data_IF_236108608083
#
_entry.id   IF_236108608083
#
_cell.length_a   1.000
_cell.length_b   1.000
_cell.length_c   1.000
_cell.angle_alpha   90.00
_cell.angle_beta   90.00
_cell.angle_gamma   90.00
#
_symmetry.space_group_name_H-M   'P 1'
#
loop_
_entity.id
_entity.type
_entity.pdbx_description
1 polymer ?
#
# COMPACT_ATOMS: atom_id res chain seq x y z
N UNK A 1 15.81 0.74 5.98
CA UNK A 1 15.13 0.25 7.26
C UNK A 1 14.65 -1.56 6.25
N UNK A 2 15.09 -2.63 6.71
CA UNK A 2 15.13 -3.95 6.63
C UNK A 2 13.87 -4.78 7.02
N UNK A 3 12.51 -4.08 7.35
CA UNK A 3 11.49 -4.71 7.86
C UNK A 3 10.59 -4.90 6.84
N UNK A 4 9.79 -5.54 6.57
CA UNK A 4 8.97 -6.06 5.77
C UNK A 4 7.83 -5.31 5.54
N UNK A 5 7.16 -4.58 5.07
CA UNK A 5 6.46 -3.57 4.48
C UNK A 5 4.97 -3.86 5.03
N UNK A 6 4.30 -5.22 5.26
CA UNK A 6 3.71 -6.26 5.01
C UNK A 6 2.56 -5.34 6.81
N UNK A 7 3.87 -5.09 7.97
CA UNK A 7 3.09 -4.94 8.73
C UNK A 7 2.29 -3.43 8.87
N UNK A 8 2.56 -2.81 7.83
CA UNK A 8 2.65 -1.26 7.83
C UNK A 8 1.42 -1.09 6.88
N UNK A 9 1.05 -2.33 5.85
CA UNK A 9 -0.03 -2.39 5.77
C UNK A 9 -1.19 -2.74 5.67
N UNK A 10 -0.87 -3.77 7.29
CA UNK A 10 -1.84 -4.34 8.16
C UNK A 10 -2.47 -3.72 8.56
N UNK A 11 -1.96 -2.37 9.90
CA UNK A 11 -1.85 -1.52 10.60
C UNK A 11 -2.55 -0.32 10.17
N UNK A 12 -2.43 0.01 8.71
CA UNK A 12 -3.20 0.78 8.02
C UNK A 12 -4.74 0.88 7.93
N UNK A 13 -4.40 -0.76 7.22
CA UNK A 13 -5.86 -1.29 6.65
C UNK A 13 -6.79 -1.61 7.78
N UNK A 14 -6.11 -1.78 9.10
CA UNK A 14 -7.10 -2.40 10.66
C UNK A 14 -7.63 -0.26 10.82
N UNK A 15 -6.54 0.16 11.12
CA UNK A 15 -6.88 1.66 11.10
C UNK A 15 -8.37 2.35 10.43
N UNK A 16 -8.22 1.96 9.30
CA UNK A 16 -9.24 2.54 8.24
C UNK A 16 -10.45 1.60 8.29
N UNK A 17 -10.64 0.31 8.96
CA UNK A 17 -11.56 -0.42 9.58
C UNK A 17 -12.07 -1.43 7.51
N UNK A 18 -11.10 -1.23 7.07
CA UNK A 18 -11.06 -2.32 5.45
C UNK A 18 -10.03 -3.25 5.63
N UNK A 19 -10.67 -4.22 5.04
CA UNK A 19 -9.65 -5.41 4.75
C UNK A 19 -7.98 -5.02 3.69
N UNK A 20 -6.69 -5.26 3.66
CA UNK A 20 -5.93 -4.98 3.13
C UNK A 20 -5.85 -5.32 1.48
N UNK A 21 -6.89 -6.07 1.36
CA UNK A 21 -7.21 -6.96 0.20
C UNK A 21 -7.84 -5.88 -0.78
N UNK A 22 -8.64 -4.57 -0.80
CA UNK A 22 -9.51 -3.64 -0.87
C UNK A 22 -8.36 -2.47 -0.71
N UNK A 23 -7.29 -2.51 -0.82
CA UNK A 23 -6.11 -1.28 -0.83
C UNK A 23 -5.34 -1.91 -1.82
N UNK A 24 -5.19 -0.74 -2.38
CA UNK A 24 -3.71 -0.79 -2.92
C UNK A 24 -2.13 0.41 -2.66
N UNK A 25 -1.54 0.15 -2.36
CA UNK A 25 -0.42 0.69 -1.23
C UNK A 25 0.84 0.80 -2.68
N UNK A 26 0.67 2.16 -3.17
CA UNK A 26 1.60 2.66 -4.15
C UNK A 26 3.05 3.44 -3.61
N UNK A 27 4.21 3.21 -4.20
CA UNK A 27 5.33 4.31 -3.93
C UNK A 27 6.15 4.20 -4.89
N UNK A 28 6.27 5.65 -5.94
CA UNK A 28 6.58 6.30 -7.05
C UNK A 28 5.45 5.65 -8.20
N UNK A 29 4.30 5.36 -7.99
CA UNK A 29 3.42 4.60 -9.08
C UNK A 29 3.29 3.05 -8.91
N UNK A 30 4.87 2.34 -7.98
CA UNK A 30 4.77 1.23 -8.34
C UNK A 30 4.01 0.29 -7.11
N UNK A 31 3.72 -0.87 -7.16
CA UNK A 31 2.49 -1.69 -6.52
C UNK A 31 3.66 -2.06 -5.33
N UNK A 32 3.18 -1.53 -3.87
CA UNK A 32 4.42 -2.38 -2.79
C UNK A 32 4.05 -3.79 -2.83
N UNK A 33 4.89 -5.15 -2.58
CA UNK A 33 4.86 -6.11 -2.46
C UNK A 33 4.91 -6.98 -0.79
N UNK A 34 4.41 -7.37 0.24
CA UNK A 34 4.55 -7.86 0.91
C UNK A 34 5.71 -7.67 1.83
N UNK A 35 6.55 -8.39 0.90
CA UNK A 35 7.79 -8.86 1.43
C UNK A 35 8.99 -8.01 1.58
N UNK A 36 8.58 -6.26 0.39
CA UNK A 36 9.41 -5.61 0.43
C UNK A 36 9.80 -5.00 1.36
N UNK A 37 10.87 -4.17 1.43
CA UNK A 37 11.49 -3.50 2.69
C UNK A 37 12.03 -2.45 2.11
N UNK A 38 11.69 -1.57 2.94
CA UNK A 38 12.13 0.15 2.57
C UNK A 38 13.27 0.19 1.66
N UNK A 39 14.44 -0.16 2.19
CA UNK A 39 15.68 -0.59 1.60
C UNK A 39 15.78 -0.77 -0.03
N UNK A 40 15.09 -1.91 0.13
CA UNK A 40 14.66 -2.66 -1.42
C UNK A 40 13.91 -1.70 -2.58
N UNK A 41 12.90 -0.37 -1.67
CA UNK A 41 12.36 -0.06 -2.59
C UNK A 41 13.13 1.43 -2.60
N UNK A 42 14.25 1.87 -2.25
CA UNK A 42 14.87 3.18 -1.66
C UNK A 42 14.65 4.46 -1.37
N UNK A 43 13.37 3.52 -0.52
CA UNK A 43 13.05 4.94 0.46
C UNK A 43 13.78 5.68 1.68
N UNK A 44 13.54 7.02 1.42
CA UNK A 44 14.16 7.48 2.60
C UNK A 44 13.02 8.23 3.49
N UNK A 45 13.51 9.14 4.66
CA UNK A 45 12.74 9.55 5.17
C UNK A 45 11.87 10.47 4.89
N UNK A 46 10.74 10.95 5.50
CA UNK A 46 9.68 11.55 4.95
C UNK A 46 8.90 11.21 3.33
N UNK A 47 9.17 10.10 2.77
CA UNK A 47 8.58 9.32 2.00
C UNK A 47 7.06 8.93 2.21
N UNK A 48 6.38 9.28 0.93
CA UNK A 48 5.13 9.06 0.98
C UNK A 48 4.97 7.76 0.59
N UNK A 49 3.94 6.90 0.68
CA UNK A 49 3.06 5.90 0.38
C UNK A 49 2.03 6.26 0.20
N UNK A 50 1.51 6.17 -1.28
CA UNK A 50 0.23 6.76 -1.64
C UNK A 50 -1.05 5.18 -1.50
N UNK A 51 -2.21 6.05 -1.28
CA UNK A 51 -3.20 4.46 -0.47
C UNK A 51 -4.46 4.87 -1.64
N UNK A 52 -4.55 3.68 -1.87
CA UNK A 52 -6.21 3.78 -3.16
C UNK A 52 -7.15 2.48 -2.50
N UNK A 53 -8.55 2.57 -3.36
CA UNK A 53 -9.05 1.85 -3.15
C UNK A 53 -8.72 1.28 -4.09
N UNK A 54 -8.67 -0.39 -3.92
CA UNK A 54 -8.58 -1.53 -5.18
C UNK A 54 -9.48 -1.17 -5.93
N UNK A 55 -9.74 -1.09 -7.27
CA UNK A 55 -11.04 -0.91 -8.03
C UNK A 55 -10.92 -2.45 -8.80
N UNK A 56 -11.56 -3.19 -7.67
CA UNK A 56 -12.26 -4.48 -8.33
C UNK A 56 -13.27 -4.81 -9.61
N UNK A 57 -13.44 -3.84 -10.65
CA UNK A 57 -14.37 -3.07 -11.56
C UNK A 57 -15.58 -2.54 -11.39
N UNK A 58 -16.20 -1.74 -11.75
CA UNK A 58 -17.48 -1.07 -11.95
C UNK A 58 -17.58 -1.08 -13.54
N UNK A 59 -19.28 -1.08 -13.43
CA UNK A 59 -20.32 -0.53 -14.47
C UNK A 59 -19.96 1.07 -14.39
N UNK A 60 -19.18 1.90 -15.10
CA UNK A 60 -19.86 3.03 -15.56
C UNK A 60 -21.30 3.47 -16.20
N UNK A 61 -21.91 3.26 -15.11
CA UNK A 61 -23.56 4.26 -15.26
C UNK A 61 -23.03 5.31 -15.15
N UNK A 62 -23.27 6.36 -16.40
CA UNK A 62 -23.70 7.61 -16.73
C UNK A 62 -24.98 7.80 -16.50
#
# INVERSE_FOLDING_TARGET
MTTHLKKLKESYSQRQGVPASTLRFLFEGQRIADNQTPKELGMEDEDVIEVYQEQTGGLWND
#
